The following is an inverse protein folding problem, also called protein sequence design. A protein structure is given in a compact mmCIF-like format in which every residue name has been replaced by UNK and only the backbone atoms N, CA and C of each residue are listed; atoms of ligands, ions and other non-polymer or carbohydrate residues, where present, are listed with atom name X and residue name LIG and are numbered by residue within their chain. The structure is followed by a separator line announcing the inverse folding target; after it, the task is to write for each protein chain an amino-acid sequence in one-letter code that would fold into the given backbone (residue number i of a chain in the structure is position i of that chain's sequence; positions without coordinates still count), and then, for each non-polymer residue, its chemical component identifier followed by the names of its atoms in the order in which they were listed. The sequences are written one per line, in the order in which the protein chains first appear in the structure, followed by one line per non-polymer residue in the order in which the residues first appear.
data_IF_255098543352
#
_entry.id   IF_255098543352
#
_cell.length_a   1.000
_cell.length_b   1.000
_cell.length_c   1.000
_cell.angle_alpha   90.00
_cell.angle_beta   90.00
_cell.angle_gamma   90.00
#
_symmetry.space_group_name_H-M   'P 1'
#
loop_
_entity.id
_entity.type
_entity.pdbx_description
1 polymer ?
#
# COMPACT_ATOMS: atom_id res chain seq x y z
N UNK A 1 -0.91 1.10 -22.04
CA UNK A 1 -1.82 0.87 -21.43
C UNK A 1 -2.11 0.23 -21.89
N UNK A 2 -1.67 -1.77 -21.28
CA UNK A 2 -1.98 -2.93 -22.05
C UNK A 2 -3.63 -3.29 -22.04
N UNK A 3 -4.30 -3.54 -22.69
CA UNK A 3 -5.01 -4.26 -22.20
C UNK A 3 -5.35 -5.95 -21.90
N UNK A 4 -5.63 -6.25 -20.65
CA UNK A 4 -5.65 -7.65 -20.26
C UNK A 4 -6.65 -8.02 -20.12
N UNK A 5 -7.36 -8.80 -20.71
CA UNK A 5 -8.76 -9.46 -20.79
C UNK A 5 -8.96 -10.79 -19.83
N UNK A 6 -9.91 -11.39 -18.84
CA UNK A 6 -9.67 -12.38 -17.77
C UNK A 6 -10.14 -13.60 -18.72
N UNK A 7 -9.67 -14.36 -18.42
CA UNK A 7 -10.69 -15.72 -18.87
C UNK A 7 -11.67 -16.38 -17.52
N UNK A 8 -12.71 -16.91 -17.78
CA UNK A 8 -13.84 -17.25 -16.77
C UNK A 8 -13.70 -18.72 -16.21
N UNK A 9 -12.74 -19.10 -15.92
CA UNK A 9 -12.10 -20.22 -15.17
C UNK A 9 -11.27 -20.37 -13.71
N UNK A 10 -12.39 -20.32 -12.67
CA UNK A 10 -11.69 -20.61 -11.16
C UNK A 10 -10.92 -19.14 -10.52
N UNK A 11 -11.46 -19.27 -9.64
CA UNK A 11 -11.31 -17.91 -8.25
C UNK A 11 -10.34 -18.64 -6.91
N UNK A 12 -9.31 -18.96 -6.90
CA UNK A 12 -8.92 -19.00 -5.28
C UNK A 12 -8.06 -17.99 -5.16
N UNK A 13 -7.97 -16.94 -4.05
CA UNK A 13 -7.77 -15.96 -3.43
C UNK A 13 -6.19 -16.15 -2.77
N UNK A 14 -4.80 -15.67 -3.24
CA UNK A 14 -3.58 -15.48 -2.85
C UNK A 14 -2.96 -13.96 -3.04
N UNK A 15 -2.49 -13.42 -1.59
CA UNK A 15 -2.10 -12.07 -2.09
C UNK A 15 -0.65 -12.28 -1.41
N UNK A 16 -0.09 -11.64 -2.26
CA UNK A 16 1.23 -11.89 -2.45
C UNK A 16 1.98 -10.56 -2.78
N UNK A 17 2.75 -9.59 -1.74
CA UNK A 17 3.37 -8.37 -1.65
C UNK A 17 3.06 -7.32 -2.20
N UNK A 18 2.91 -6.15 -1.80
CA UNK A 18 2.69 -5.13 -1.68
C UNK A 18 3.74 -4.33 -2.31
N UNK A 19 4.34 -4.44 -3.44
CA UNK A 19 5.73 -3.55 -4.57
C UNK A 19 5.08 -2.19 -4.30
N UNK A 20 5.21 -1.52 -3.34
CA UNK A 20 4.93 0.47 -3.75
C UNK A 20 6.04 0.81 -4.40
N UNK A 21 5.55 1.92 -5.98
CA UNK A 21 6.44 2.16 -6.74
C UNK A 21 6.78 3.30 -6.23
N UNK A 22 7.46 3.35 -5.04
CA UNK A 22 8.07 5.42 -4.15
C UNK A 22 8.66 5.60 -4.97
N UNK A 23 9.45 5.58 -6.35
CA UNK A 23 10.27 5.74 -7.41
C UNK A 23 9.35 7.42 -7.79
N UNK A 24 7.87 6.86 -8.34
CA UNK A 24 7.38 7.48 -8.93
C UNK A 24 6.82 8.72 -8.19
N UNK A 25 6.73 8.43 -7.05
CA UNK A 25 6.53 9.24 -5.99
C UNK A 25 7.72 10.64 -5.77
N UNK A 26 8.93 10.28 -6.32
CA UNK A 26 9.66 11.08 -5.83
C UNK A 26 9.90 11.58 -4.56
N UNK A 27 10.21 10.38 -4.06
CA UNK A 27 10.33 9.84 -2.70
C UNK A 27 11.79 9.09 -2.27
N UNK A 28 12.92 9.29 -2.15
CA UNK A 28 13.98 8.48 -1.56
C UNK A 28 14.00 8.09 -0.85
N UNK A 29 14.09 6.51 -0.59
CA UNK A 29 14.25 5.86 1.02
C UNK A 29 15.22 6.01 1.53
N UNK A 30 15.26 6.99 2.74
CA UNK A 30 16.34 7.48 3.57
C UNK A 30 16.59 6.37 4.40
N UNK A 31 16.97 5.51 4.86
CA UNK A 31 17.47 4.44 5.86
C UNK A 31 17.60 5.29 6.95
N UNK A 32 16.58 5.18 8.24
CA UNK A 32 17.13 5.92 9.46
C UNK A 32 18.50 4.99 10.33
N UNK A 33 19.84 5.38 9.90
CA UNK A 33 20.93 5.36 10.18
C UNK A 33 21.08 5.77 11.53
N UNK A 34 20.28 6.70 12.23
CA UNK A 34 20.31 7.67 13.24
C UNK A 34 19.43 6.86 15.10
N UNK A 35 20.22 6.38 15.91
CA UNK A 35 18.96 6.13 17.25
C UNK A 35 18.06 7.44 17.47
N UNK A 36 18.30 8.45 16.94
CA UNK A 36 17.43 9.18 17.56
C UNK A 36 16.16 9.57 16.91
N UNK A 37 16.42 9.43 15.08
CA UNK A 37 15.40 9.15 14.83
C UNK A 37 14.21 8.07 14.85
N UNK A 38 14.86 6.97 15.30
CA UNK A 38 14.32 6.07 15.50
C UNK A 38 13.82 6.02 16.81
N UNK A 39 14.48 6.66 17.49
CA UNK A 39 13.79 6.71 18.90
C UNK A 39 12.53 7.56 19.65
N UNK A 40 12.44 8.38 18.78
CA UNK A 40 11.76 9.32 18.65
C UNK A 40 9.73 8.36 18.05
N UNK A 41 10.18 8.04 17.30
CA UNK A 41 9.03 7.08 16.76
C UNK A 41 9.25 5.35 17.51
N UNK A 42 9.74 5.02 17.85
CA UNK A 42 9.55 4.03 19.01
C UNK A 42 8.94 4.07 20.41
N UNK A 43 8.95 5.84 20.78
CA UNK A 43 8.58 6.08 21.88
C UNK A 43 6.98 6.15 21.52
N UNK A 44 6.54 6.73 20.67
CA UNK A 44 5.05 7.08 20.08
C UNK A 44 4.71 5.56 20.19
N UNK A 45 5.08 4.47 19.53
CA UNK A 45 4.79 3.20 18.97
C UNK A 45 4.48 2.45 20.42
N UNK A 46 5.53 2.49 21.60
CA UNK A 46 5.44 2.02 22.75
C UNK A 46 3.95 2.66 23.44
N UNK A 47 4.35 3.95 23.50
CA UNK A 47 3.07 4.63 24.46
C UNK A 47 1.74 4.18 23.74
N UNK A 48 1.33 4.53 22.43
CA UNK A 48 0.51 3.40 21.84
C UNK A 48 -0.47 2.13 21.66
N UNK A 49 1.03 1.62 21.71
CA UNK A 49 0.69 -0.30 21.89
C UNK A 49 0.24 -0.39 23.50
N UNK A 50 1.09 0.27 24.63
CA UNK A 50 0.72 0.32 25.89
C UNK A 50 -1.16 1.29 26.20
N UNK A 51 -1.12 1.96 26.04
CA UNK A 51 -2.53 2.54 26.00
C UNK A 51 -3.54 2.80 25.37
N UNK A 52 -3.28 2.82 23.43
CA UNK A 52 -4.83 2.23 22.80
C UNK A 52 -4.77 0.94 23.05
N UNK A 53 -4.32 -0.30 23.29
CA UNK A 53 -4.94 -1.29 23.11
C UNK A 53 -5.59 -1.53 24.89
N UNK A 54 -5.49 -0.93 26.31
CA UNK A 54 -5.83 -0.57 27.16
C UNK A 54 -7.42 -0.33 26.81
N UNK A 55 -7.25 1.08 26.27
CA UNK A 55 -8.55 1.49 25.63
C UNK A 55 -9.52 0.65 25.17
N UNK A 56 -9.12 0.26 23.81
CA UNK A 56 -9.86 -0.27 23.32
C UNK A 56 -10.78 -1.95 24.08
N UNK A 57 -10.02 -2.21 24.88
CA UNK A 57 -10.17 -3.10 25.71
C UNK A 57 -11.35 -2.57 26.80
N UNK A 58 -10.96 -1.76 27.52
CA UNK A 58 -12.40 -1.48 28.23
C UNK A 58 -13.19 -1.10 27.39
N UNK A 59 -13.47 -0.31 26.56
CA UNK A 59 -14.52 0.16 25.49
C UNK A 59 -14.88 -1.45 24.78
N UNK A 60 -14.77 -2.75 25.42
CA UNK A 60 -14.70 -4.05 24.33
C UNK A 60 -15.03 -3.69 23.45
N UNK A 61 -14.53 -3.21 22.22
CA UNK A 61 -14.40 -3.21 21.25
C UNK A 61 -14.24 -4.51 20.34
N UNK A 62 -14.59 -4.90 19.79
CA UNK A 62 -14.38 -6.56 19.42
C UNK A 62 -14.31 -6.42 17.33
N UNK A 63 -14.55 -5.32 16.75
CA UNK A 63 -14.66 -5.41 15.47
C UNK A 63 -13.70 -4.26 14.85
N UNK A 64 -13.66 -4.47 13.65
CA UNK A 64 -12.45 -3.63 13.11
C UNK A 64 -13.21 -2.30 12.84
N UNK A 65 -14.23 -2.28 12.37
CA UNK A 65 -14.94 -1.19 12.24
C UNK A 65 -15.03 -0.05 13.37
N UNK A 66 -15.64 -0.72 14.68
CA UNK A 66 -15.77 -0.21 15.44
C UNK A 66 -14.28 0.14 16.11
N UNK A 67 -13.25 -0.30 15.82
CA UNK A 67 -11.91 0.22 16.31
C UNK A 67 -11.72 1.51 15.56
N UNK A 68 -11.86 1.07 14.07
CA UNK A 68 -11.42 2.19 13.37
C UNK A 68 -12.18 3.48 13.40
N UNK A 69 -13.19 3.52 14.01
CA UNK A 69 -14.12 4.45 14.24
C UNK A 69 -13.56 5.33 15.69
N UNK A 70 -13.54 4.45 16.43
CA UNK A 70 -13.01 4.82 17.59
C UNK A 70 -11.38 5.49 17.85
N UNK A 71 -10.63 5.01 16.59
CA UNK A 71 -9.45 5.50 16.40
C UNK A 71 -9.48 7.39 15.56
N UNK A 72 -10.17 7.20 14.88
CA UNK A 72 -11.24 8.31 14.74
C UNK A 72 -11.47 9.68 15.71
N UNK A 73 -11.49 9.79 17.20
CA UNK A 73 -12.04 10.34 18.44
C UNK A 73 -10.78 10.37 19.28
N UNK A 74 -9.77 9.18 19.14
CA UNK A 74 -8.88 8.94 19.93
C UNK A 74 -7.45 9.56 19.62
N UNK A 75 -7.53 10.01 18.53
CA UNK A 75 -6.01 10.33 18.15
C UNK A 75 -6.40 12.19 18.44
N UNK A 76 -7.50 12.49 18.27
CA UNK A 76 -7.02 14.09 18.36
C UNK A 76 -6.76 14.53 19.40
N UNK A 77 -7.65 13.43 20.44
CA UNK A 77 -7.57 13.69 22.67
C UNK A 77 -6.04 13.51 22.57
N UNK A 78 -5.19 12.03 21.96
CA UNK A 78 -3.99 11.90 22.20
C UNK A 78 -3.13 12.74 21.43
N UNK A 79 -3.40 13.58 20.90
CA UNK A 79 -2.17 14.73 19.96
C UNK A 79 -2.30 15.85 21.06
N UNK A 80 -3.54 16.35 21.57
CA UNK A 80 -3.81 17.38 22.12
C UNK A 80 -3.44 17.40 23.44
N UNK A 81 -3.05 16.14 23.92
CA UNK A 81 -2.28 16.41 25.53
C UNK A 81 -0.90 16.08 24.98
N UNK A 82 -0.46 15.35 23.86
CA UNK A 82 1.00 14.81 24.12
C UNK A 82 1.25 15.64 22.59
N UNK A 83 0.96 16.15 21.87
CA UNK A 83 1.64 17.21 21.15
C UNK A 83 2.95 18.16 21.50
N UNK A 84 3.89 18.16 20.54
CA UNK A 84 4.85 19.06 21.30
C UNK A 84 4.77 19.83 20.03
N UNK A 85 4.40 21.27 20.56
CA UNK A 85 4.67 22.59 19.63
C UNK A 85 5.71 22.32 19.10
N UNK A 86 5.58 22.53 17.27
CA UNK A 86 6.77 22.66 16.54
C UNK A 86 7.00 24.00 16.86
N UNK A 87 8.84 23.82 16.75
CA UNK A 87 9.53 25.09 16.33
C UNK A 87 9.18 26.48 14.79
N UNK A 88 8.99 25.35 13.97
CA UNK A 88 8.14 26.46 13.21
C UNK A 88 6.81 25.87 12.16
N UNK A 89 5.96 26.66 11.71
CA UNK A 89 4.90 26.24 11.21
C UNK A 89 4.73 26.02 10.15
N UNK A 90 5.76 26.02 8.83
CA UNK A 90 5.81 25.95 7.64
C UNK A 90 5.56 24.62 6.96
N UNK A 91 4.39 24.23 6.56
CA UNK A 91 4.36 23.23 5.78
C UNK A 91 5.31 22.70 4.90
N UNK A 92 5.85 22.26 4.79
CA UNK A 92 6.79 21.16 3.99
C UNK A 92 6.21 20.47 3.05
N UNK A 93 4.97 19.92 3.25
CA UNK A 93 4.94 18.77 2.38
C UNK A 93 4.20 18.88 0.97
N UNK A 94 5.03 17.79 0.05
CA UNK A 94 4.53 18.29 -1.32
C UNK A 94 3.67 17.75 -1.53
N UNK A 95 2.38 18.48 -2.48
CA UNK A 95 1.24 18.37 -3.00
C UNK A 95 0.95 17.13 -3.36
N UNK A 96 0.39 16.01 -3.40
CA UNK A 96 -0.22 15.18 -3.32
C UNK A 96 -1.02 14.99 -5.40
N UNK A 97 -0.11 15.02 -6.06
CA UNK A 97 -1.19 14.56 -7.53
C UNK A 97 -1.66 13.34 -7.67
N UNK A 98 -3.07 13.86 -7.97
CA UNK A 98 -3.81 12.64 -7.64
C UNK A 98 -4.13 11.22 -8.24
N UNK A 99 -2.93 10.38 -8.75
CA UNK A 99 -2.50 9.37 -9.22
C UNK A 99 -2.26 8.38 -7.82
N UNK A 100 -3.74 7.76 -7.38
CA UNK A 100 -3.68 6.51 -6.99
C UNK A 100 -2.82 5.53 -7.54
N UNK A 101 -3.02 6.27 -8.67
CA UNK A 101 -2.06 4.85 -9.65
C UNK A 101 -1.00 4.10 -9.35
N UNK A 102 0.18 5.01 -8.27
CA UNK A 102 1.39 5.06 -7.62
C UNK A 102 0.86 3.74 -6.74
N UNK A 103 -0.41 3.26 -6.21
CA UNK A 103 -0.42 2.55 -5.09
C UNK A 103 -0.79 1.11 -6.18
N UNK A 104 0.13 0.19 -6.50
CA UNK A 104 -0.11 -0.71 -7.04
C UNK A 104 0.60 -1.98 -6.50
N UNK A 105 -0.08 -3.13 -6.45
CA UNK A 105 1.01 -4.39 -6.31
C UNK A 105 1.37 -4.77 -7.52
N UNK A 106 2.97 -5.10 -7.85
CA UNK A 106 3.35 -5.21 -9.44
C UNK A 106 4.13 -6.41 -8.88
N UNK A 107 3.88 -6.96 -9.88
CA UNK A 107 4.94 -8.19 -10.02
C UNK A 107 5.31 -8.98 -11.64
N UNK A 108 6.11 -9.92 -11.48
CA UNK A 108 7.08 -9.83 -13.02
C UNK A 108 6.43 -11.42 -12.44
N UNK A 109 5.51 -11.84 -14.21
CA UNK A 109 5.03 -12.79 -14.40
C UNK A 109 6.03 -13.21 -15.99
N UNK A 110 5.81 -14.79 -16.03
CA UNK A 110 6.59 -14.85 -17.15
C UNK A 110 5.48 -15.65 -18.43
N UNK A 111 5.91 -15.06 -19.45
CA UNK A 111 4.83 -15.02 -20.69
C UNK A 111 4.74 -16.64 -21.58
N UNK A 112 3.74 -17.03 -21.36
CA UNK A 112 3.51 -18.36 -22.23
C UNK A 112 3.46 -17.96 -23.76
N UNK A 113 3.75 -19.45 -24.40
CA UNK A 113 4.35 -19.05 -26.29
C UNK A 113 2.93 -18.71 -26.61
N UNK A 114 1.73 -19.21 -26.13
CA UNK A 114 0.44 -19.16 -25.88
C UNK A 114 0.12 -17.36 -26.02
N UNK A 115 0.59 -16.37 -25.43
CA UNK A 115 0.49 -15.32 -25.18
C UNK A 115 -0.34 -15.11 -23.83
N UNK A 116 -0.05 -16.25 -22.83
CA UNK A 116 -0.72 -15.72 -21.77
C UNK A 116 -0.09 -15.81 -20.27
N UNK A 117 -0.76 -15.09 -19.31
CA UNK A 117 0.00 -15.11 -18.37
C UNK A 117 -0.53 -15.73 -17.05
N UNK A 118 0.07 -16.24 -16.06
CA UNK A 118 -0.87 -16.41 -15.04
C UNK A 118 -0.55 -15.82 -13.65
N UNK A 119 -1.50 -14.99 -12.79
CA UNK A 119 -1.35 -14.52 -12.11
C UNK A 119 -2.78 -14.21 -11.15
N UNK A 120 -2.87 -14.66 -9.86
CA UNK A 120 -3.49 -14.38 -8.89
C UNK A 120 -4.17 -16.25 -9.09
N UNK A 121 -4.06 -16.98 -9.40
CA UNK A 121 -4.65 -18.28 -10.37
C UNK A 121 -5.40 -18.33 -11.14
N UNK A 122 -5.26 -16.97 -11.82
CA UNK A 122 -5.78 -16.67 -12.88
C UNK A 122 -5.44 -16.77 -14.43
N UNK A 123 -5.82 -16.96 -15.46
CA UNK A 123 -4.46 -16.50 -16.89
C UNK A 123 -5.65 -15.79 -17.57
N UNK A 124 -4.80 -14.88 -18.40
CA UNK A 124 -4.77 -13.76 -18.65
C UNK A 124 -4.35 -13.49 -19.98
N UNK A 125 -4.69 -12.95 -21.20
CA UNK A 125 -4.90 -13.02 -22.20
C UNK A 125 -3.99 -11.30 -22.93
N UNK A 126 -2.90 -11.43 -23.19
CA UNK A 126 -2.30 -10.37 -23.77
C UNK A 126 -2.70 -10.07 -25.24
N UNK A 127 -3.93 -9.03 -25.01
CA UNK A 127 -4.57 -8.49 -26.02
C UNK A 127 -3.26 -7.80 -27.58
N UNK A 128 -2.61 -6.41 -26.92
CA UNK A 128 -1.97 -5.87 -27.41
C UNK A 128 -0.40 -6.10 -27.34
N UNK A 129 -0.24 -6.74 -28.29
CA UNK A 129 1.90 -6.66 -28.20
C UNK A 129 1.92 -5.62 -29.59
N UNK A 130 2.83 -4.85 -29.27
CA UNK A 130 3.45 -3.87 -30.24
C UNK A 130 4.40 -5.14 -31.47
N UNK A 131 4.12 -5.09 -32.65
CA UNK A 131 4.25 -6.03 -33.49
C UNK A 131 6.08 -6.02 -33.82
N UNK A 132 6.11 -7.33 -33.47
CA UNK A 132 7.67 -8.23 -33.37
C UNK A 132 8.40 -7.98 -32.29
N UNK A 133 7.59 -7.85 -31.00
CA UNK A 133 7.93 -8.27 -29.91
C UNK A 133 7.50 -9.39 -29.38
N UNK A 134 8.73 -10.19 -28.71
CA UNK A 134 8.20 -11.10 -27.86
C UNK A 134 8.69 -11.72 -26.52
N UNK A 135 8.15 -10.62 -25.59
CA UNK A 135 8.46 -10.13 -24.22
C UNK A 135 8.52 -11.63 -23.40
N UNK A 136 9.61 -12.07 -22.67
CA UNK A 136 9.75 -13.23 -22.14
C UNK A 136 8.58 -13.45 -21.01
N UNK A 137 9.05 -11.94 -19.88
CA UNK A 137 8.55 -11.85 -18.83
C UNK A 137 7.33 -10.24 -19.40
N UNK A 138 6.50 -9.67 -18.31
CA UNK A 138 6.01 -8.86 -18.39
C UNK A 138 5.44 -8.54 -16.72
N UNK A 139 5.18 -7.00 -16.57
CA UNK A 139 5.04 -6.80 -15.32
C UNK A 139 3.14 -6.78 -15.02
N UNK A 140 2.58 -7.22 -13.82
CA UNK A 140 1.58 -7.15 -14.14
C UNK A 140 1.11 -6.13 -12.71
N UNK A 141 0.38 -4.96 -13.08
CA UNK A 141 0.15 -3.96 -11.95
C UNK A 141 -1.22 -4.37 -11.81
N UNK A 142 -2.01 -4.61 -10.14
CA UNK A 142 -3.29 -4.84 -9.80
C UNK A 142 -3.03 -3.27 -8.97
N UNK A 143 -3.81 -2.66 -9.21
CA UNK A 143 -4.32 -1.21 -8.49
C UNK A 143 -5.22 -1.27 -7.52
N UNK A 144 -5.11 -0.70 -6.53
CA UNK A 144 -6.09 -0.64 -5.11
C UNK A 144 -7.69 -0.40 -5.73
N UNK A 145 -8.11 -0.14 -6.78
CA UNK A 145 -9.42 0.05 -7.60
C UNK A 145 -9.78 -1.40 -8.09
N UNK A 146 -8.97 -2.36 -7.98
CA UNK A 146 -8.68 -3.78 -8.77
C UNK A 146 -8.86 -3.48 -10.19
N UNK A 147 -8.31 -2.63 -10.78
CA UNK A 147 -7.88 -2.15 -12.45
C UNK A 147 -6.63 -3.21 -12.44
N UNK A 148 -6.40 -3.82 -13.33
CA UNK A 148 -4.95 -4.69 -13.68
C UNK A 148 -4.76 -3.80 -14.85
N UNK A 149 -3.13 -3.45 -14.85
CA UNK A 149 -2.46 -3.18 -16.28
C UNK A 149 -1.40 -3.63 -16.78
#
# INVERSE_FOLDING_TARGET
MLAIRKCPLLTVLNVAGVGLRVEKLGVTFIHANSPEAKGRVERVFQTLQNRLVKEIRLRNIKTKEEANRYLGHYFPIHNNKFTVKLKKTFDFHRQVTDSFDILCIREKRTVRRDWTIRYNNKFYQIVKVPSGLRPKYVWVEEHISGRMS
#
